data_IF_208530933798
#
_entry.id   IF_208530933798
#
_cell.length_a   1.000
_cell.length_b   1.000
_cell.length_c   1.000
_cell.angle_alpha   90.00
_cell.angle_beta   90.00
_cell.angle_gamma   90.00
#
_symmetry.space_group_name_H-M   'P 1'
#
loop_
_entity.id
_entity.type
_entity.pdbx_description
1 polymer ?
#
# COMPACT_ATOMS: atom_id res chain seq x y z
N UNK A 1 -28.22 -5.43 -2.15
CA UNK A 1 -28.20 -4.20 -1.93
C UNK A 1 -28.03 -3.77 -0.17
N UNK A 2 -28.82 -4.59 0.43
CA UNK A 2 -28.26 -4.37 2.37
C UNK A 2 -27.42 -4.43 2.71
N UNK A 3 -26.47 -5.55 2.35
CA UNK A 3 -25.35 -6.02 2.72
C UNK A 3 -24.31 -4.92 2.02
N UNK A 4 -24.17 -4.18 1.15
CA UNK A 4 -23.50 -3.38 0.70
C UNK A 4 -23.34 -2.09 1.37
N UNK A 5 -25.10 -1.44 2.18
CA UNK A 5 -25.31 -0.54 2.73
C UNK A 5 -24.72 -0.45 4.04
N UNK A 6 -24.96 -1.95 4.80
CA UNK A 6 -24.00 -2.41 5.81
C UNK A 6 -22.67 -2.14 6.35
N UNK A 7 -22.56 -3.14 5.02
CA UNK A 7 -21.04 -2.53 4.77
C UNK A 7 -20.24 -1.43 4.76
N UNK A 8 -20.88 -0.46 4.06
CA UNK A 8 -20.30 0.91 4.30
C UNK A 8 -21.06 1.71 5.06
N UNK A 9 -21.83 1.28 6.21
CA UNK A 9 -21.97 2.10 7.73
C UNK A 9 -21.18 1.72 8.78
N UNK A 10 -20.54 0.32 8.61
CA UNK A 10 -19.41 -0.19 9.70
C UNK A 10 -18.07 0.30 8.92
N UNK A 11 -17.98 0.31 7.73
CA UNK A 11 -16.49 0.88 7.38
C UNK A 11 -16.62 2.30 8.08
N UNK A 12 -17.65 3.37 7.69
CA UNK A 12 -17.61 4.82 8.12
C UNK A 12 -17.36 4.89 9.58
N UNK A 13 -17.91 3.95 10.50
CA UNK A 13 -17.63 4.26 11.98
C UNK A 13 -16.10 4.13 11.88
N UNK A 14 -15.35 2.59 11.53
CA UNK A 14 -14.08 2.69 11.75
C UNK A 14 -13.00 3.71 11.11
N UNK A 15 -13.57 4.16 10.44
CA UNK A 15 -12.66 5.63 10.37
C UNK A 15 -12.59 6.37 10.94
N UNK A 16 -14.06 6.95 11.77
CA UNK A 16 -13.73 7.75 12.34
C UNK A 16 -13.31 7.65 13.91
N UNK A 17 -13.81 6.27 13.97
CA UNK A 17 -12.50 5.81 15.38
C UNK A 17 -11.37 6.03 15.03
N UNK A 18 -10.95 5.35 14.08
CA UNK A 18 -9.16 5.86 13.40
C UNK A 18 -8.83 7.18 13.34
N UNK A 19 -9.44 8.08 13.07
CA UNK A 19 -9.06 9.46 12.96
C UNK A 19 -9.02 10.17 14.71
N UNK A 20 -10.13 9.60 15.34
CA UNK A 20 -10.37 9.99 16.65
C UNK A 20 -8.96 9.73 17.98
N UNK A 21 -8.98 8.51 17.39
CA UNK A 21 -7.54 7.98 17.91
C UNK A 21 -6.10 8.81 17.34
N UNK A 22 -6.16 9.08 16.53
CA UNK A 22 -5.11 9.46 15.53
C UNK A 22 -5.41 11.42 14.65
N UNK A 23 -5.26 12.03 15.78
CA UNK A 23 -5.83 13.35 15.48
C UNK A 23 -5.34 14.46 14.40
N UNK A 24 -4.42 13.81 14.10
CA UNK A 24 -3.32 14.33 12.85
C UNK A 24 -3.04 13.79 11.85
N UNK A 25 -4.00 12.29 11.77
CA UNK A 25 -3.86 12.00 10.34
C UNK A 25 -4.79 12.20 9.27
N UNK A 26 -5.77 13.25 9.00
CA UNK A 26 -6.10 14.04 7.82
C UNK A 26 -5.24 14.75 7.27
N UNK A 27 -4.92 15.55 8.36
CA UNK A 27 -3.79 17.09 8.09
C UNK A 27 -2.82 16.14 7.29
N UNK A 28 -1.95 15.09 7.56
CA UNK A 28 -0.90 14.53 7.41
C UNK A 28 -0.86 14.01 5.77
N UNK A 29 -2.10 13.08 6.02
CA UNK A 29 -2.38 12.57 4.48
C UNK A 29 -3.11 13.51 3.88
N UNK A 30 -3.93 14.78 3.48
CA UNK A 30 -3.52 15.81 2.86
C UNK A 30 -2.28 16.42 2.37
N UNK A 31 -1.20 17.29 3.40
CA UNK A 31 -0.35 17.80 2.87
C UNK A 31 0.80 16.98 1.98
N UNK A 32 0.92 15.22 2.31
CA UNK A 32 1.82 14.60 1.84
C UNK A 32 0.77 14.23 0.36
N UNK A 33 -0.66 14.24 -0.19
CA UNK A 33 -0.70 13.92 -1.11
C UNK A 33 -1.18 14.68 -2.12
N UNK A 34 -1.36 16.07 -1.66
CA UNK A 34 -1.44 17.73 -2.16
C UNK A 34 -0.49 17.89 -3.07
N UNK A 35 0.57 17.74 -3.33
CA UNK A 35 2.15 17.54 -4.65
C UNK A 35 0.87 16.39 -5.70
N UNK A 36 -0.07 15.59 -5.52
CA UNK A 36 -0.21 14.37 -6.40
C UNK A 36 -1.26 14.73 -7.24
N UNK A 37 -1.07 14.58 -8.87
CA UNK A 37 -2.27 14.60 -9.53
C UNK A 37 -3.45 13.98 -9.50
N UNK A 38 -3.60 12.60 -8.55
CA UNK A 38 -4.56 12.00 -7.87
C UNK A 38 -4.20 12.08 -6.93
N UNK A 39 -5.01 13.69 -6.45
CA UNK A 39 -5.10 13.33 -5.03
C UNK A 39 -6.24 12.99 -3.85
N UNK A 40 -7.14 13.01 -4.70
CA UNK A 40 -8.51 12.24 -4.29
C UNK A 40 -8.60 10.73 -4.73
N UNK A 41 -8.02 10.23 -5.10
CA UNK A 41 -7.55 8.64 -5.18
C UNK A 41 -6.62 8.54 -4.10
N UNK A 42 -5.17 9.09 -3.93
CA UNK A 42 -4.68 8.84 -2.87
C UNK A 42 -5.46 8.98 -1.28
N UNK A 43 -6.13 10.01 -1.37
CA UNK A 43 -6.70 9.86 -0.22
C UNK A 43 -7.85 9.18 0.23
N UNK A 44 -8.52 8.55 -0.89
CA UNK A 44 -9.45 7.37 -0.60
C UNK A 44 -8.25 6.02 -0.18
N UNK A 45 -7.52 6.05 -0.88
CA UNK A 45 -6.66 4.39 -0.45
C UNK A 45 -6.18 4.78 0.86
N UNK A 46 -5.75 6.04 1.43
CA UNK A 46 -5.22 6.48 2.94
C UNK A 46 -6.21 6.12 3.76
N UNK A 47 -7.40 6.62 3.26
CA UNK A 47 -8.95 5.92 4.16
C UNK A 47 -9.34 4.81 4.34
N UNK A 48 -9.20 4.08 3.22
CA UNK A 48 -9.19 2.67 3.19
C UNK A 48 -8.52 1.71 3.80
N UNK A 49 -7.11 2.46 4.30
CA UNK A 49 -6.21 1.95 5.02
C UNK A 49 -6.82 1.91 6.35
N UNK A 50 -7.09 2.65 6.76
CA UNK A 50 -7.28 3.23 8.17
C UNK A 50 -8.74 2.58 8.39
N UNK A 51 -9.89 2.38 7.78
CA UNK A 51 -11.02 1.53 8.13
C UNK A 51 -10.21 0.38 7.90
N UNK A 52 -9.91 -0.37 7.35
CA UNK A 52 -9.71 -1.79 7.06
C UNK A 52 -8.35 -2.21 8.42
N UNK A 53 -7.26 -1.16 8.59
CA UNK A 53 -6.85 -1.28 10.36
C UNK A 53 -7.91 -1.37 11.32
N UNK A 54 -8.36 -0.11 11.08
CA UNK A 54 -9.74 -0.14 12.92
C UNK A 54 -10.39 -1.06 13.11
N UNK A 55 -11.04 -1.85 11.90
CA UNK A 55 -11.92 -3.04 11.96
C UNK A 55 -11.02 -3.99 12.23
N UNK A 56 -9.57 -4.26 11.64
CA UNK A 56 -8.74 -5.26 12.15
C UNK A 56 -8.64 -5.12 13.42
N UNK A 57 -8.13 -4.48 14.47
CA UNK A 57 -7.75 -4.04 15.39
C UNK A 57 -9.28 -4.11 16.39
N UNK A 58 -10.53 -4.00 16.31
CA UNK A 58 -11.12 -4.15 16.76
C UNK A 58 -12.07 -5.35 16.82
N UNK A 59 -11.91 -6.25 15.69
CA UNK A 59 -12.09 -7.74 15.57
C UNK A 59 -11.11 -8.59 16.26
N UNK A 60 -10.26 -8.35 16.17
CA UNK A 60 -8.75 -9.50 16.33
C UNK A 60 -8.97 -9.30 18.18
N UNK A 61 -8.21 -10.73 18.84
CA UNK A 61 -8.32 -11.40 20.64
C UNK A 61 -6.88 -10.48 20.58
N UNK A 62 -6.36 -10.40 22.01
CA UNK A 62 -5.07 -10.13 22.22
C UNK A 62 -4.01 -11.58 21.93
N UNK A 63 -4.53 -12.34 21.66
CA UNK A 63 -3.60 -13.78 21.25
C UNK A 63 -3.71 -14.30 19.61
N UNK A 64 -4.35 -13.15 19.26
CA UNK A 64 -4.52 -13.27 17.53
C UNK A 64 -3.62 -12.37 16.61
N UNK A 65 -3.22 -13.02 15.69
CA UNK A 65 -2.46 -11.85 14.35
C UNK A 65 -3.04 -11.30 13.55
N UNK A 66 -2.96 -9.94 13.29
CA UNK A 66 -3.93 -9.37 12.61
C UNK A 66 -2.61 -9.16 11.11
N UNK A 67 -3.01 -10.00 9.70
CA UNK A 67 -2.83 -9.78 8.66
C UNK A 67 -3.07 -8.83 8.01
N UNK A 68 -2.52 -7.34 7.31
CA UNK A 68 -3.16 -6.92 6.30
C UNK A 68 -1.75 -7.15 4.98
N UNK A 69 -2.89 -7.62 3.95
CA UNK A 69 -2.81 -7.52 2.26
C UNK A 69 -2.16 -6.20 2.01
N UNK A 70 -2.90 -4.95 1.97
CA UNK A 70 -3.34 -4.09 1.34
C UNK A 70 -3.20 -3.48 2.50
N UNK A 71 -2.46 -2.45 3.34
CA UNK A 71 -2.37 -1.09 4.39
C UNK A 71 -2.15 0.05 3.84
N UNK A 72 -1.67 0.74 4.97
CA UNK A 72 -0.62 1.74 4.97
C UNK A 72 0.79 1.70 4.26
N UNK A 73 1.54 0.81 4.49
CA UNK A 73 2.66 0.68 3.76
C UNK A 73 2.46 0.74 2.17
N UNK A 74 1.55 -0.14 1.79
CA UNK A 74 1.09 -0.42 0.36
C UNK A 74 0.85 0.88 -0.17
N UNK A 75 0.02 1.66 0.30
CA UNK A 75 -0.71 3.21 -0.32
C UNK A 75 0.54 4.11 0.06
N UNK A 76 1.70 3.62 0.66
CA UNK A 76 2.80 4.71 1.06
C UNK A 76 3.43 4.71 -0.26
N UNK A 77 3.54 2.86 -1.03
CA UNK A 77 4.25 3.34 -2.30
C UNK A 77 3.82 3.62 -3.28
N UNK A 78 1.91 4.08 -3.27
CA UNK A 78 1.26 4.86 -4.32
C UNK A 78 1.48 6.12 -4.11
N UNK A 79 1.62 6.73 -3.00
CA UNK A 79 2.28 7.86 -2.59
C UNK A 79 3.49 8.26 -2.91
N UNK A 80 4.14 7.38 -3.41
CA UNK A 80 5.83 8.12 -3.59
C UNK A 80 5.47 7.78 -5.14
N UNK A 81 4.78 6.62 -5.83
CA UNK A 81 5.01 6.85 -7.06
C UNK A 81 4.29 7.85 -8.16
N UNK A 82 3.14 8.26 -7.61
CA UNK A 82 2.39 9.70 -7.77
C UNK A 82 3.04 10.58 -7.77
N UNK A 83 3.80 11.21 -6.14
CA UNK A 83 4.40 12.08 -5.99
C UNK A 83 5.72 12.66 -6.80
N UNK A 84 6.90 11.56 -6.01
CA UNK A 84 8.35 11.69 -6.74
C UNK A 84 8.61 10.61 -5.92
N UNK A 85 10.07 9.59 -6.69
CA UNK A 85 10.82 8.76 -6.52
C UNK A 85 11.75 9.06 -5.68
N UNK A 86 12.25 10.78 -5.55
CA UNK A 86 13.29 11.25 -4.88
C UNK A 86 12.28 12.07 -3.78
N UNK A 87 11.60 11.17 -2.94
CA UNK A 87 11.13 11.82 -1.94
C UNK A 87 11.99 12.15 -0.91
N UNK A 88 11.71 13.74 -0.08
CA UNK A 88 12.36 13.80 0.85
C UNK A 88 12.24 12.90 1.97
N UNK A 89 13.21 11.99 2.99
CA UNK A 89 13.07 11.35 3.80
C UNK A 89 11.67 11.91 5.22
N UNK A 90 12.20 13.30 5.19
CA UNK A 90 11.11 13.56 5.56
C UNK A 90 9.66 13.86 5.76
N UNK A 91 9.35 13.99 4.05
CA UNK A 91 7.49 12.98 3.64
C UNK A 91 7.11 12.19 4.21
N UNK A 92 8.07 11.39 3.76
CA UNK A 92 8.22 9.54 4.24
C UNK A 92 7.76 9.54 5.62
N UNK A 93 8.72 10.40 6.64
CA UNK A 93 8.40 9.80 7.67
C UNK A 93 7.50 10.45 8.39
N UNK A 94 7.18 11.61 7.48
CA UNK A 94 5.55 12.75 8.20
C UNK A 94 4.27 11.37 7.80
N UNK A 95 4.91 10.67 6.76
CA UNK A 95 3.40 9.87 6.33
C UNK A 95 3.42 8.37 7.43
N UNK A 96 4.67 7.80 7.63
CA UNK A 96 4.86 6.70 8.35
C UNK A 96 4.86 7.09 9.74
N UNK A 97 4.87 8.34 10.32
CA UNK A 97 4.92 8.39 11.97
C UNK A 97 3.73 8.34 12.49
N UNK A 98 2.36 8.64 11.35
CA UNK A 98 0.65 8.30 11.66
C UNK A 98 0.10 6.80 11.26
N UNK A 99 1.15 6.26 10.15
CA UNK A 99 0.74 5.12 9.66
C UNK A 99 0.96 4.06 11.51
N UNK A 100 -0.24 2.89 11.70
CA UNK A 100 0.94 1.86 12.78
C UNK A 100 1.48 1.29 12.31
N UNK A 101 2.48 1.25 13.30
CA UNK A 101 4.12 0.26 12.58
C UNK A 101 3.69 -1.03 13.11
N UNK A 102 3.81 -1.63 11.70
CA UNK A 102 3.81 -3.75 11.95
C UNK A 102 4.84 -4.12 12.78
N UNK A 103 3.95 -5.27 13.32
CA UNK A 103 5.47 -5.95 13.80
C UNK A 103 6.31 -6.40 12.69
N UNK A 104 5.77 -6.83 11.72
CA UNK A 104 6.79 -7.92 10.79
C UNK A 104 5.99 -6.71 9.35
N UNK A 105 6.58 -6.69 8.53
CA UNK A 105 6.64 -6.18 6.95
C UNK A 105 7.07 -6.81 6.19
N UNK A 106 6.04 -7.82 5.21
CA UNK A 106 6.69 -9.48 4.65
C UNK A 106 6.77 -8.15 3.23
N UNK A 107 7.83 -8.25 2.64
CA UNK A 107 8.18 -7.40 1.27
C UNK A 107 8.27 -8.67 0.31
N UNK A 108 7.41 -8.85 -0.64
CA UNK A 108 7.76 -9.08 -1.37
C UNK A 108 7.98 -8.80 -3.27
N UNK A 109 9.02 -9.19 -3.24
CA UNK A 109 9.98 -8.30 -4.61
C UNK A 109 9.59 -9.16 -5.75
N UNK A 110 9.83 -8.71 -7.18
CA UNK A 110 9.24 -9.16 -8.07
C UNK A 110 9.85 -8.55 -9.48
N UNK A 111 10.70 -8.87 -9.88
CA UNK A 111 10.99 -8.15 -11.71
C UNK A 111 9.83 -7.47 -12.18
N UNK A 112 9.51 -6.50 -12.76
CA UNK A 112 8.33 -5.86 -13.47
C UNK A 112 8.47 -6.46 -14.44
N UNK A 113 9.20 -7.25 -15.78
CA UNK A 113 8.62 -8.04 -16.19
C UNK A 113 8.14 -9.43 -15.93
N UNK A 114 8.48 -9.84 -15.19
CA UNK A 114 7.50 -10.88 -14.61
C UNK A 114 6.29 -10.47 -13.74
N UNK A 115 5.98 -9.41 -13.51
CA UNK A 115 4.81 -8.97 -12.88
C UNK A 115 4.19 -8.81 -14.33
N UNK A 116 4.65 -7.97 -15.27
CA UNK A 116 3.61 -7.63 -16.56
C UNK A 116 3.34 -9.26 -17.32
N UNK A 117 4.18 -9.91 -17.20
CA UNK A 117 3.95 -11.73 -17.69
C UNK A 117 2.97 -12.23 -17.01
N UNK A 118 3.07 -12.04 -15.53
CA UNK A 118 1.87 -12.77 -14.65
C UNK A 118 0.22 -12.46 -14.49
N UNK A 119 0.47 -11.20 -14.51
CA UNK A 119 -0.78 -10.06 -15.22
C UNK A 119 -1.56 -10.41 -16.57
N UNK A 120 -0.87 -10.24 -17.49
CA UNK A 120 -1.10 -10.67 -18.86
C UNK A 120 -1.73 -12.69 -18.81
N UNK A 121 -1.17 -13.27 -18.03
CA UNK A 121 -1.41 -14.41 -17.88
C UNK A 121 -2.79 -15.30 -16.83
N UNK A 122 -3.36 -13.62 -16.45
CA UNK A 122 -4.49 -13.98 -15.86
C UNK A 122 -5.37 -12.89 -16.43
N UNK A 123 -5.02 -13.21 -17.21
CA UNK A 123 -6.19 -12.21 -18.25
C UNK A 123 -6.54 -11.11 -18.18
N UNK A 124 -5.84 -10.40 -17.10
CA UNK A 124 -5.57 -8.79 -17.10
C UNK A 124 -5.03 -8.11 -18.32
N UNK A 125 -5.54 -7.89 -18.73
CA UNK A 125 -5.30 -6.42 -20.25
C UNK A 125 -4.83 -5.30 -19.64
N UNK A 126 -3.76 -5.63 -18.57
CA UNK A 126 -3.31 -4.35 -18.01
C UNK A 126 -4.00 -2.82 -17.39
N UNK A 127 -5.28 -3.14 -17.62
CA UNK A 127 -5.91 -1.94 -17.21
C UNK A 127 -6.27 -2.33 -15.47
N UNK A 128 -5.88 -3.35 -14.61
CA UNK A 128 -5.96 -3.62 -13.48
C UNK A 128 -5.16 -3.25 -12.99
N UNK A 129 -4.33 -2.57 -12.84
CA UNK A 129 -2.87 -1.24 -12.44
C UNK A 129 -4.28 -0.32 -13.01
N UNK A 130 -4.68 0.47 -11.92
CA UNK A 130 -5.61 1.56 -11.88
C UNK A 130 -4.22 2.98 -12.08
N UNK A 131 -2.99 2.47 -12.00
CA UNK A 131 -1.61 3.26 -12.63
C UNK A 131 -1.49 3.03 -14.15
N UNK A 132 -1.75 2.01 -15.23
CA UNK A 132 -1.47 1.68 -15.98
C UNK A 132 -2.43 2.57 -17.30
N UNK A 133 -3.82 2.92 -17.21
CA UNK A 133 -4.20 3.63 -17.71
C UNK A 133 -3.94 5.07 -18.01
N UNK A 134 -3.41 5.72 -16.73
CA UNK A 134 -2.88 7.13 -16.70
C UNK A 134 -1.51 7.13 -16.55
N UNK A 135 -0.84 6.24 -16.07
CA UNK A 135 0.27 6.47 -16.45
C UNK A 135 1.05 6.43 -17.74
N UNK A 136 0.16 6.25 -18.85
CA UNK A 136 0.64 5.87 -20.38
C UNK A 136 0.79 7.14 -20.89
N UNK A 137 0.79 8.06 -19.98
CA UNK A 137 0.69 9.73 -20.95
C UNK A 137 2.23 10.17 -20.19
N UNK A 138 2.67 9.64 -19.09
CA UNK A 138 4.02 9.78 -18.61
C UNK A 138 4.93 8.61 -18.44
N UNK A 139 4.99 7.76 -18.78
CA UNK A 139 5.69 6.61 -19.44
C UNK A 139 5.72 6.10 -20.17
N UNK A 140 7.42 6.21 -20.85
CA UNK A 140 7.68 5.00 -22.04
C UNK A 140 6.68 3.93 -22.76
N UNK A 141 6.86 3.27 -20.96
CA UNK A 141 6.28 1.89 -21.52
C UNK A 141 5.70 1.36 -19.68
N UNK A 142 4.43 0.31 -19.79
CA UNK A 142 4.22 -0.88 -18.80
C UNK A 142 5.66 -1.09 -17.97
N UNK A 143 6.19 -1.44 -18.30
CA UNK A 143 7.50 -2.07 -17.82
C UNK A 143 8.25 -0.87 -16.97
N UNK A 144 8.32 0.36 -17.33
CA UNK A 144 9.20 1.70 -16.90
C UNK A 144 8.19 1.78 -15.49
N UNK A 145 6.88 1.89 -15.73
CA UNK A 145 5.91 2.04 -14.54
C UNK A 145 5.75 1.22 -13.84
N UNK A 146 5.93 -0.12 -13.85
CA UNK A 146 6.23 -1.15 -13.07
C UNK A 146 7.75 -1.39 -11.86
N UNK A 147 8.07 -0.84 -12.86
CA UNK A 147 9.50 -0.90 -12.36
C UNK A 147 9.71 0.74 -11.41
N UNK A 148 9.12 1.78 -12.24
CA UNK A 148 8.85 2.48 -10.86
C UNK A 148 8.34 2.27 -9.31
N UNK A 149 6.81 1.60 -9.96
CA UNK A 149 6.20 1.51 -8.63
C UNK A 149 7.16 0.43 -7.61
N UNK A 150 7.95 -1.19 -8.12
CA UNK A 150 9.06 -1.99 -7.76
C UNK A 150 9.74 -1.05 -6.49
N UNK A 151 10.78 -0.12 -7.27
CA UNK A 151 11.16 0.67 -6.60
C UNK A 151 10.48 1.51 -5.41
N UNK A 152 9.50 2.21 -5.56
CA UNK A 152 8.70 3.03 -4.65
C UNK A 152 8.06 2.09 -3.34
N UNK A 153 8.10 0.61 -3.80
CA UNK A 153 7.82 -0.32 -2.86
C UNK A 153 9.52 -0.72 -1.83
N UNK A 154 10.22 -0.34 -2.14
CA UNK A 154 11.38 -0.91 -2.27
C UNK A 154 11.80 0.27 -0.91
N UNK A 155 11.51 1.09 -1.18
CA UNK A 155 11.81 2.74 -0.69
C UNK A 155 11.13 2.73 0.67
N UNK A 156 10.05 2.01 0.49
CA UNK A 156 9.12 2.08 2.12
C UNK A 156 9.44 0.60 2.65
N UNK A 157 10.12 -0.56 2.40
CA UNK A 157 10.47 -1.43 3.12
C UNK A 157 12.10 -0.72 3.09
N UNK A 158 12.75 -0.14 2.41
CA UNK A 158 14.22 0.77 3.40
C UNK A 158 14.02 1.45 4.36
N UNK A 159 12.89 2.41 4.52
CA UNK A 159 12.59 3.30 5.76
C UNK A 159 12.07 2.40 6.36
N UNK A 160 11.12 1.78 6.41
CA UNK A 160 10.75 0.77 7.60
C UNK A 160 11.43 -0.39 8.53
N UNK A 161 12.44 -0.37 7.56
CA UNK A 161 13.45 -1.60 7.99
C UNK A 161 14.42 -0.98 9.51
N UNK A 162 14.05 0.34 9.05
CA UNK A 162 14.82 0.87 10.82
C UNK A 162 14.16 1.02 12.00
N UNK A 163 12.67 0.43 11.66
CA UNK A 163 11.57 0.53 13.05
C UNK A 163 10.86 -0.78 13.24
N UNK A 164 11.24 -1.44 12.28
CA UNK A 164 10.47 -2.61 12.21
C UNK A 164 11.20 -3.60 11.64
N UNK A 165 10.64 -5.15 11.78
CA UNK A 165 11.47 -6.37 10.94
C UNK A 165 10.81 -6.09 9.57
N UNK A 166 11.64 -6.41 8.70
CA UNK A 166 11.31 -6.70 7.53
C UNK A 166 12.35 -7.76 6.86
N UNK A 167 10.80 -8.70 6.40
CA UNK A 167 10.96 -10.43 5.21
C UNK A 167 10.89 -9.90 4.66
N UNK A 168 12.15 -9.84 3.26
CA UNK A 168 12.25 -9.69 2.11
C UNK A 168 12.00 -11.35 1.41
N UNK A 169 10.80 -11.45 0.20
CA UNK A 169 10.48 -12.35 -0.74
C UNK A 169 11.14 -12.12 -1.68
N UNK A 170 12.03 -12.64 -2.12
CA UNK A 170 12.06 -13.27 -3.66
C UNK A 170 11.29 -13.59 -4.69
N UNK A 171 10.53 -13.05 -5.33
CA UNK A 171 9.51 -14.24 -5.94
C UNK A 171 9.64 -13.85 -8.03
N UNK A 172 10.36 -14.88 -7.65
CA UNK A 172 11.52 -15.06 -8.73
C UNK A 172 11.26 -16.22 -9.43
N UNK A 173 10.43 -17.30 -8.58
CA UNK A 173 10.26 -18.75 -8.30
C UNK A 173 8.68 -19.40 -8.98
N UNK A 174 8.44 -20.23 -8.25
CA UNK A 174 7.25 -20.86 -8.42
C UNK A 174 6.53 -20.75 -6.93
N UNK A 175 5.19 -20.99 -6.72
CA UNK A 175 4.73 -20.76 -5.39
C UNK A 175 5.40 -21.32 -3.90
N UNK A 176 5.65 -22.86 -4.25
CA UNK A 176 6.46 -23.73 -3.64
C UNK A 176 7.82 -23.21 -3.13
N UNK A 177 8.49 -22.48 -4.34
CA UNK A 177 9.35 -21.96 -3.98
C UNK A 177 9.81 -20.81 -3.06
N UNK A 178 8.95 -20.02 -3.10
CA UNK A 178 9.13 -18.66 -3.05
C UNK A 178 8.38 -18.80 -1.33
N UNK A 179 7.42 -19.79 -1.19
CA UNK A 179 6.66 -20.46 0.22
C UNK A 179 7.98 -21.17 1.41
N UNK A 180 8.79 -21.55 0.88
CA UNK A 180 9.73 -22.02 1.72
C UNK A 180 10.87 -21.40 1.75
N UNK A 181 11.23 -19.56 1.57
CA UNK A 181 11.94 -18.79 1.76
C UNK A 181 11.12 -18.39 3.21
N UNK A 182 9.81 -18.43 3.50
CA UNK A 182 9.13 -17.65 4.19
C UNK A 182 8.95 -18.37 5.55
N UNK A 183 9.13 -20.14 5.76
CA UNK A 183 9.57 -20.85 6.89
C UNK A 183 10.51 -20.75 7.36
#
# INVERSE_FOLDING_TARGET
IEDACLRHRYLRSDFLDFVEGNPGFLRTVADVVDPAERTYWLFSLCRYAAERYQMGVSTVGSEETLCLDENFHHYGAHVLFETSLDPDPADLAAYFEMAPTPEVLVHVDAPGDRCLTRQRDRGDDGSALPQAEHAVDEFSSPLEAQEKYRRACSLVAEYLGRVTSVVRVENTGTVEECTAEVE
#
